data_IF_595824738599
#
_entry.id   IF_595824738599
#
_cell.length_a   1.000
_cell.length_b   1.000
_cell.length_c   1.000
_cell.angle_alpha   90.00
_cell.angle_beta   90.00
_cell.angle_gamma   90.00
#
_symmetry.space_group_name_H-M   'P 1'
#
loop_
_entity.id
_entity.type
_entity.pdbx_description
1 polymer ?
#
# COMPACT_ATOMS: atom_id res chain seq x y z
N UNK A 1 -8.34 -1.40 13.25
CA UNK A 1 -8.52 -0.38 12.23
C UNK A 1 -7.20 -0.24 11.70
N UNK A 2 -7.56 -0.55 9.95
CA UNK A 2 -6.23 0.00 9.84
C UNK A 2 -6.09 1.52 9.26
N UNK A 3 -5.84 2.27 10.36
CA UNK A 3 -5.56 3.64 10.42
C UNK A 3 -3.91 3.89 10.38
N UNK A 4 -3.67 3.84 8.77
CA UNK A 4 -2.14 4.52 8.09
C UNK A 4 -2.69 5.46 7.21
N UNK A 5 -2.32 6.53 7.03
CA UNK A 5 -2.38 7.75 6.30
C UNK A 5 -2.40 7.33 4.76
N UNK A 6 -3.13 7.52 4.08
CA UNK A 6 -3.21 7.30 2.70
C UNK A 6 -3.24 6.01 2.23
N UNK A 7 -3.06 5.09 2.79
CA UNK A 7 -3.87 4.00 2.65
C UNK A 7 -5.32 3.48 2.29
N UNK A 8 -5.48 3.35 1.30
CA UNK A 8 -7.26 3.13 0.79
C UNK A 8 -7.48 1.77 0.03
N UNK A 9 -6.59 0.74 0.26
CA UNK A 9 -6.61 -0.81 0.21
C UNK A 9 -5.63 -1.32 0.49
N UNK A 10 -6.24 -2.83 1.02
CA UNK A 10 -5.42 -4.26 0.74
C UNK A 10 -5.87 -5.49 0.04
N UNK A 11 -5.32 -5.49 -1.13
CA UNK A 11 -5.75 -6.46 -1.76
C UNK A 11 -4.25 -7.89 -1.62
N UNK A 12 -4.72 -9.10 -2.20
CA UNK A 12 -3.61 -10.29 -2.32
C UNK A 12 -3.53 -10.15 -3.83
N UNK A 13 -2.21 -10.40 -4.00
CA UNK A 13 -1.61 -10.54 -5.45
C UNK A 13 -0.49 -11.71 -5.69
N UNK A 14 -0.19 -11.63 -6.78
CA UNK A 14 1.18 -12.73 -6.96
C UNK A 14 2.46 -11.45 -7.38
N UNK A 15 3.66 -12.34 -6.89
CA UNK A 15 4.91 -12.03 -8.49
C UNK A 15 4.72 -12.34 -9.11
N UNK A 16 6.11 -12.17 -10.18
CA UNK A 16 6.21 -12.36 -11.14
C UNK A 16 6.71 -14.10 -11.05
N UNK A 17 7.25 -14.55 -9.75
CA UNK A 17 7.13 -16.27 -9.57
C UNK A 17 5.96 -17.29 -9.43
N UNK A 18 4.85 -16.10 -8.98
CA UNK A 18 3.65 -16.52 -8.93
C UNK A 18 3.71 -16.66 -7.55
N UNK A 19 4.85 -16.10 -5.98
CA UNK A 19 4.54 -16.08 -4.44
C UNK A 19 3.70 -15.58 -4.43
N UNK A 20 2.81 -15.57 -3.47
CA UNK A 20 1.62 -14.71 -2.67
C UNK A 20 2.20 -13.28 -2.34
N UNK A 21 1.60 -12.08 -2.34
CA UNK A 21 2.27 -11.04 -2.14
C UNK A 21 1.06 -10.23 -1.26
N UNK A 22 1.28 -9.28 -0.71
CA UNK A 22 0.17 -8.07 -0.37
C UNK A 22 0.49 -6.93 -0.95
N UNK A 23 -0.91 -6.46 -1.81
CA UNK A 23 -0.84 -5.25 -2.32
C UNK A 23 -1.51 -4.38 -1.54
N UNK A 24 -0.73 -3.13 -0.81
CA UNK A 24 -1.64 -2.26 -0.27
C UNK A 24 -1.16 -1.09 -0.99
N UNK A 25 -2.52 -0.63 -1.34
CA UNK A 25 -2.95 0.60 -2.49
C UNK A 25 -3.11 1.36 -1.61
N UNK A 26 -2.16 2.56 -2.16
CA UNK A 26 -1.84 4.30 -1.47
C UNK A 26 -2.32 5.52 -2.81
N UNK A 27 -3.02 6.22 -1.92
CA UNK A 27 -3.45 7.56 -2.79
C UNK A 27 -2.42 8.13 -3.17
N UNK A 28 -0.98 8.02 -2.09
CA UNK A 28 -0.10 8.90 -2.32
C UNK A 28 1.36 8.23 -1.79
N UNK A 29 2.55 8.09 -2.68
CA UNK A 29 3.83 8.01 -2.04
C UNK A 29 4.45 8.51 -1.42
N UNK A 30 4.85 8.95 -0.42
CA UNK A 30 5.89 9.94 0.05
C UNK A 30 7.19 9.03 0.63
N UNK A 31 8.40 10.00 0.25
CA UNK A 31 9.55 9.47 0.84
C UNK A 31 9.60 8.70 2.69
N UNK A 32 10.35 7.69 3.05
CA UNK A 32 10.30 7.23 4.33
C UNK A 32 10.82 8.52 5.31
N UNK A 33 11.55 9.35 4.86
CA UNK A 33 11.99 10.87 5.29
C UNK A 33 10.80 11.79 6.23
N UNK A 34 9.53 11.62 4.96
CA UNK A 34 8.37 12.85 5.42
C UNK A 34 7.69 11.95 6.01
N UNK A 35 7.34 10.42 6.21
CA UNK A 35 6.48 9.60 6.89
C UNK A 35 6.58 10.17 8.43
N UNK A 36 5.36 10.08 8.98
CA UNK A 36 5.28 10.09 10.52
C UNK A 36 5.94 8.71 11.07
N UNK A 37 5.87 8.45 12.24
CA UNK A 37 7.17 7.88 12.87
C UNK A 37 6.25 6.03 13.12
N UNK A 38 4.95 6.18 12.61
CA UNK A 38 3.70 5.20 12.55
C UNK A 38 3.36 5.19 11.35
N UNK A 39 3.20 5.89 9.99
CA UNK A 39 2.80 5.76 8.74
C UNK A 39 3.21 4.63 8.19
N UNK A 40 4.65 4.34 8.31
CA UNK A 40 5.57 3.27 7.27
C UNK A 40 5.05 2.50 7.47
N UNK A 41 4.19 1.55 6.44
CA UNK A 41 3.98 0.28 5.80
C UNK A 41 5.09 -0.52 5.85
N UNK A 42 4.85 -1.65 6.14
CA UNK A 42 5.88 -2.48 6.41
C UNK A 42 6.47 -3.31 5.54
N UNK A 43 7.55 -3.77 5.52
CA UNK A 43 8.47 -4.74 4.18
C UNK A 43 7.68 -6.08 4.09
N UNK A 44 6.87 -6.84 5.01
CA UNK A 44 6.58 -8.01 4.93
C UNK A 44 5.64 -8.27 6.31
N UNK A 45 4.11 -8.69 6.42
CA UNK A 45 3.46 -9.22 6.98
C UNK A 45 2.83 -10.50 7.42
N UNK A 46 3.52 -10.85 8.65
CA UNK A 46 3.30 -12.44 8.40
C UNK A 46 3.93 -13.55 7.80
N UNK A 47 5.26 -12.78 7.18
CA UNK A 47 6.01 -13.46 6.24
C UNK A 47 5.80 -13.68 4.93
N UNK A 48 4.75 -12.37 4.86
CA UNK A 48 4.18 -12.53 3.11
C UNK A 48 4.20 -11.25 3.04
N UNK A 49 5.04 -10.84 1.52
CA UNK A 49 5.88 -9.89 1.43
C UNK A 49 4.91 -8.68 1.06
N UNK A 50 5.30 -7.39 1.48
CA UNK A 50 4.43 -6.75 1.06
C UNK A 50 4.73 -5.45 -0.08
N UNK A 51 4.04 -5.08 -1.08
CA UNK A 51 4.43 -4.65 -2.46
C UNK A 51 3.16 -4.03 -2.28
N UNK A 52 4.25 -2.16 -2.21
CA UNK A 52 3.32 -0.79 -1.78
C UNK A 52 3.10 -0.41 -3.54
N UNK A 53 1.68 0.08 -4.07
CA UNK A 53 0.98 0.08 -4.93
C UNK A 53 0.74 1.90 -5.31
N UNK A 54 1.09 2.74 -5.58
CA UNK A 54 0.75 4.38 -5.98
C UNK A 54 -0.60 3.94 -6.68
N UNK A 55 -1.80 4.19 -6.60
CA UNK A 55 -2.47 4.79 -7.47
C UNK A 55 -2.91 5.89 -7.94
N UNK A 56 -2.21 6.76 -7.33
CA UNK A 56 -2.38 8.15 -7.33
C UNK A 56 -3.80 8.83 -6.90
N UNK A 57 -4.22 9.83 -6.74
CA UNK A 57 -5.59 11.06 -6.65
C UNK A 57 -6.63 10.04 -7.51
N UNK A 58 -7.66 9.17 -6.87
CA UNK A 58 -8.50 8.45 -7.45
C UNK A 58 -9.57 10.02 -7.45
N UNK A 59 -10.10 10.73 -8.68
CA UNK A 59 -10.90 11.57 -8.62
C UNK A 59 -12.45 10.92 -9.15
N UNK A 60 -13.23 10.58 -8.65
CA UNK A 60 -14.50 10.73 -9.47
C UNK A 60 -15.33 11.26 -10.34
N UNK A 61 -15.06 10.63 -11.63
CA UNK A 61 -15.48 11.64 -13.07
C UNK A 61 -16.85 11.71 -12.90
N UNK A 62 -17.58 12.41 -11.63
CA UNK A 62 -18.78 13.31 -12.30
C UNK A 62 -18.97 12.87 -13.48
N UNK A 63 -20.50 12.01 -13.58
CA UNK A 63 -21.37 12.35 -15.26
C UNK A 63 -22.14 13.31 -14.74
#
# INVERSE_FOLDING_TARGET
MLSLPDVIGVGIGRDDAGAEVIDVYVQRAVPRRDLDLGATIPDALEGVPVRVVPIGEVTAQGN
#
